data_IF_079517132293
#
_entry.id   IF_079517132293
#
_cell.length_a   1.000
_cell.length_b   1.000
_cell.length_c   1.000
_cell.angle_alpha   90.00
_cell.angle_beta   90.00
_cell.angle_gamma   90.00
#
_symmetry.space_group_name_H-M   'P 1'
#
loop_
_entity.id
_entity.type
_entity.pdbx_description
1 polymer ?
#
# COMPACT_ATOMS: atom_id res chain seq x y z
N UNK A 1 51.29 39.53 39.95
CA UNK A 1 50.80 38.46 39.91
C UNK A 1 49.96 38.31 39.05
N UNK A 2 49.49 37.27 38.20
CA UNK A 2 48.06 36.72 36.82
C UNK A 2 47.82 35.74 37.51
N UNK A 3 46.65 34.79 38.09
CA UNK A 3 45.99 34.15 38.89
C UNK A 3 45.12 33.55 37.55
N UNK A 4 45.92 32.37 36.86
CA UNK A 4 45.68 31.81 35.78
C UNK A 4 44.11 31.06 36.32
N UNK A 5 42.86 31.22 35.62
CA UNK A 5 41.34 30.09 36.44
C UNK A 5 41.63 28.91 35.55
N UNK A 6 41.70 27.75 36.45
CA UNK A 6 41.54 26.75 36.12
C UNK A 6 40.84 25.81 35.33
N UNK A 7 40.72 25.14 34.08
CA UNK A 7 39.48 24.31 33.67
C UNK A 7 38.59 23.88 33.96
N UNK A 8 37.17 24.92 34.17
CA UNK A 8 36.20 24.67 34.59
C UNK A 8 35.63 23.02 34.19
N UNK A 9 35.51 21.62 34.94
CA UNK A 9 34.72 21.10 34.59
C UNK A 9 33.49 21.19 34.74
N UNK A 10 32.95 20.78 33.54
CA UNK A 10 31.26 20.92 33.63
C UNK A 10 30.47 19.42 34.09
N UNK A 11 29.23 19.84 34.52
CA UNK A 11 28.79 18.37 34.94
C UNK A 11 28.55 17.34 34.20
N UNK A 12 29.16 15.96 34.93
CA UNK A 12 29.28 14.59 34.18
C UNK A 12 28.25 14.33 33.88
N UNK A 13 27.78 14.18 32.10
CA UNK A 13 27.04 13.87 31.43
C UNK A 13 26.79 11.89 32.10
N UNK A 14 26.83 11.73 33.30
CA UNK A 14 26.41 10.28 33.66
C UNK A 14 25.31 9.49 33.40
N UNK A 15 24.46 9.86 31.90
CA UNK A 15 23.60 9.23 31.93
C UNK A 15 23.44 8.10 30.68
N UNK A 16 24.47 8.31 29.99
CA UNK A 16 24.87 7.33 28.70
C UNK A 16 25.67 6.89 28.99
N UNK A 17 25.94 6.06 29.99
CA UNK A 17 26.62 4.50 30.57
C UNK A 17 26.59 3.58 29.25
N UNK A 18 27.87 2.80 28.81
CA UNK A 18 27.91 2.00 28.08
C UNK A 18 26.85 0.30 28.35
N UNK A 19 26.59 0.14 29.79
CA UNK A 19 25.89 -0.16 30.17
C UNK A 19 24.32 0.16 30.40
N UNK A 20 24.09 1.05 30.33
CA UNK A 20 22.52 1.64 30.27
C UNK A 20 22.42 1.61 28.47
N UNK A 21 23.41 2.00 27.83
CA UNK A 21 23.32 1.68 26.17
C UNK A 21 23.00 0.15 26.21
N UNK A 22 23.63 -0.39 26.34
CA UNK A 22 23.66 -2.11 26.08
C UNK A 22 21.85 -2.69 26.43
N UNK A 23 22.06 -2.26 28.09
CA UNK A 23 20.51 -2.75 28.50
C UNK A 23 19.34 -2.03 27.89
N UNK A 24 18.95 -0.88 27.32
CA UNK A 24 18.18 -0.01 26.86
C UNK A 24 18.02 -1.03 25.35
N UNK A 25 19.20 -1.04 24.41
CA UNK A 25 18.94 -1.83 22.90
C UNK A 25 18.81 -3.50 23.74
N UNK A 26 18.67 -4.34 24.37
CA UNK A 26 18.59 -5.26 24.58
C UNK A 26 16.84 -5.65 24.85
N UNK A 27 16.60 -4.66 25.93
CA UNK A 27 15.41 -4.28 25.67
C UNK A 27 14.29 -3.50 24.88
N UNK A 28 14.71 -3.17 24.19
CA UNK A 28 14.25 -2.65 22.41
C UNK A 28 13.65 -4.04 21.83
N UNK A 29 15.07 -4.97 21.44
CA UNK A 29 15.33 -5.99 20.27
C UNK A 29 14.88 -7.29 21.14
N UNK A 30 14.38 -7.59 22.70
CA UNK A 30 13.45 -8.34 23.17
C UNK A 30 11.92 -8.00 22.54
N UNK A 31 11.59 -6.88 22.43
CA UNK A 31 9.98 -6.78 21.47
C UNK A 31 8.82 -6.20 22.45
N UNK A 32 9.22 -5.65 23.77
CA UNK A 32 7.93 -5.08 24.26
C UNK A 32 7.49 -3.98 23.58
N UNK A 33 6.77 -3.27 23.34
CA UNK A 33 5.99 -2.38 22.81
C UNK A 33 5.66 -1.24 24.47
N UNK A 34 6.93 -1.55 24.99
CA UNK A 34 6.97 -0.72 26.46
C UNK A 34 7.35 0.47 26.55
N UNK A 35 6.37 1.22 26.93
CA UNK A 35 6.53 2.76 26.99
C UNK A 35 7.60 3.18 27.45
N UNK A 36 7.94 4.16 27.07
CA UNK A 36 9.33 4.83 26.82
C UNK A 36 9.13 5.22 28.58
N UNK A 37 7.95 5.61 29.63
CA UNK A 37 8.25 5.75 30.92
C UNK A 37 8.55 4.59 31.43
N UNK A 38 7.82 3.19 31.13
CA UNK A 38 8.64 1.84 31.58
C UNK A 38 9.86 1.90 31.55
N UNK A 39 10.28 1.66 30.44
CA UNK A 39 11.92 1.50 30.29
C UNK A 39 12.12 2.44 31.58
N UNK A 40 12.53 3.41 31.63
CA UNK A 40 12.62 4.69 32.36
C UNK A 40 12.69 4.71 33.88
N UNK A 41 11.63 3.99 33.89
CA UNK A 41 11.37 3.11 35.66
C UNK A 41 12.19 2.27 36.24
N UNK A 42 12.18 0.95 34.89
CA UNK A 42 12.88 -0.28 35.35
C UNK A 42 14.33 -0.22 35.46
N UNK A 43 15.44 1.18 34.67
CA UNK A 43 16.44 1.67 34.52
C UNK A 43 17.01 2.80 35.45
N UNK A 44 15.97 2.99 36.12
CA UNK A 44 16.07 4.49 36.69
C UNK A 44 16.73 5.55 36.27
N UNK A 45 16.71 6.00 35.11
CA UNK A 45 17.01 6.77 34.03
C UNK A 45 15.84 8.07 34.24
N UNK A 46 16.05 9.28 33.77
CA UNK A 46 15.29 10.44 33.38
C UNK A 46 15.02 9.82 32.02
N UNK A 47 13.62 9.80 31.58
CA UNK A 47 12.93 9.87 30.81
C UNK A 47 13.53 11.26 29.38
N UNK A 48 14.16 12.00 29.79
CA UNK A 48 14.95 12.34 28.73
C UNK A 48 16.17 11.81 28.67
N UNK A 49 17.02 11.69 29.13
CA UNK A 49 18.17 10.99 28.97
C UNK A 49 17.62 9.39 28.52
N UNK A 50 16.94 8.77 28.75
CA UNK A 50 16.38 7.78 27.77
C UNK A 50 16.73 7.85 26.27
N UNK A 51 15.40 9.53 26.20
CA UNK A 51 15.65 9.93 24.96
C UNK A 51 16.34 9.69 24.27
N UNK A 52 17.75 10.31 24.90
CA UNK A 52 18.80 10.75 24.22
C UNK A 52 19.65 9.70 23.89
N UNK A 53 19.42 8.69 24.50
CA UNK A 53 20.27 7.20 24.46
C UNK A 53 19.63 7.12 23.28
N UNK A 54 18.46 6.94 22.76
CA UNK A 54 18.18 5.95 21.84
C UNK A 54 18.41 6.66 20.37
N UNK A 55 18.23 8.32 20.62
CA UNK A 55 18.20 8.76 19.56
C UNK A 55 19.56 9.19 18.77
N UNK A 56 20.34 9.49 19.77
CA UNK A 56 21.71 9.56 19.38
C UNK A 56 23.07 8.44 19.56
N UNK A 57 22.65 7.93 20.45
CA UNK A 57 23.69 6.72 20.48
C UNK A 57 23.41 5.56 19.69
N UNK A 58 22.60 4.86 19.97
CA UNK A 58 21.37 4.32 18.90
C UNK A 58 20.81 4.56 17.34
N UNK A 59 20.34 5.33 17.50
CA UNK A 59 20.18 6.00 16.18
C UNK A 59 18.54 5.90 16.13
N UNK A 60 18.10 5.33 17.07
CA UNK A 60 16.97 4.23 16.55
C UNK A 60 15.48 5.68 16.66
N UNK A 61 14.40 5.58 16.10
CA UNK A 61 13.16 6.80 16.34
C UNK A 61 12.00 5.86 16.51
N UNK A 62 11.13 6.45 16.83
CA UNK A 62 9.50 5.60 17.26
C UNK A 62 9.09 5.72 16.36
N UNK A 63 8.89 4.65 15.74
CA UNK A 63 7.86 4.43 14.18
C UNK A 63 6.52 4.01 14.92
N UNK A 64 5.13 4.80 14.09
CA UNK A 64 4.11 4.16 14.31
C UNK A 64 3.93 2.20 13.86
N UNK A 65 3.18 1.50 14.32
CA UNK A 65 2.79 0.20 13.51
C UNK A 65 1.81 0.75 12.89
N UNK A 66 2.13 0.11 11.32
CA UNK A 66 1.72 -0.03 10.43
C UNK A 66 0.04 -0.69 10.96
N UNK A 67 -1.42 -0.31 10.28
CA UNK A 67 -2.43 -1.19 10.29
C UNK A 67 -2.66 -2.05 9.38
N UNK A 68 -2.36 -3.72 10.45
CA UNK A 68 -2.63 -4.93 9.31
C UNK A 68 -4.20 -5.42 9.65
N UNK A 69 -5.11 -5.35 8.73
CA UNK A 69 -6.47 -5.51 8.57
C UNK A 69 -7.00 -6.47 9.15
N UNK A 70 -6.46 -7.46 9.53
CA UNK A 70 -6.71 -9.26 9.66
C UNK A 70 -5.57 -10.04 10.48
N UNK A 71 -5.87 -10.36 11.87
CA UNK A 71 -4.82 -11.22 12.12
C UNK A 71 -5.05 -12.94 11.68
N UNK A 72 -3.75 -13.29 10.93
CA UNK A 72 -3.54 -14.86 10.03
C UNK A 72 -3.33 -15.61 11.05
N UNK A 73 -4.45 -16.59 10.63
CA UNK A 73 -3.98 -17.95 11.13
C UNK A 73 -2.45 -18.74 10.21
N UNK A 74 -2.10 -19.59 11.02
CA UNK A 74 -0.85 -20.00 10.62
C UNK A 74 -1.14 -20.70 8.98
N UNK A 75 -2.15 -21.53 8.36
CA UNK A 75 -2.70 -22.21 7.60
C UNK A 75 -3.39 -20.68 6.47
N UNK A 76 -3.59 -19.74 6.66
CA UNK A 76 -3.87 -18.27 6.00
C UNK A 76 -2.29 -17.68 5.61
N UNK A 77 -1.32 -17.87 6.56
CA UNK A 77 0.03 -17.64 6.08
C UNK A 77 0.57 -17.94 4.86
N UNK A 78 0.73 -19.46 5.46
CA UNK A 78 1.10 -20.48 4.32
C UNK A 78 0.63 -20.52 2.95
N UNK A 79 -1.04 -20.69 3.11
CA UNK A 79 -1.79 -20.35 1.50
C UNK A 79 -0.88 -19.08 1.06
N UNK A 80 -0.66 -17.99 1.52
CA UNK A 80 -0.72 -17.03 0.93
C UNK A 80 0.96 -16.88 0.72
N UNK A 81 1.81 -17.81 0.93
CA UNK A 81 3.20 -18.22 0.57
C UNK A 81 2.73 -18.76 -0.50
N UNK A 82 2.36 -19.60 -0.50
CA UNK A 82 1.84 -21.26 -1.97
C UNK A 82 1.40 -20.09 -3.16
N UNK A 83 0.58 -19.33 -2.69
CA UNK A 83 -0.30 -18.59 -3.60
C UNK A 83 0.36 -17.78 -4.62
N UNK A 84 1.81 -16.72 -3.64
CA UNK A 84 2.84 -15.90 -4.16
C UNK A 84 3.79 -16.96 -4.94
N UNK A 85 4.22 -17.85 -4.36
CA UNK A 85 5.49 -18.75 -5.19
C UNK A 85 4.56 -19.36 -6.97
N UNK A 86 3.78 -19.96 -6.15
CA UNK A 86 2.49 -20.52 -7.79
C UNK A 86 2.27 -18.99 -8.58
N UNK A 87 2.09 -18.24 -8.41
CA UNK A 87 1.86 -16.67 -9.21
C UNK A 87 3.42 -16.26 -10.08
N UNK A 88 4.69 -16.17 -9.29
CA UNK A 88 5.86 -16.02 -9.79
C UNK A 88 6.53 -16.99 -10.02
N UNK A 89 6.34 -18.31 -10.49
CA UNK A 89 6.71 -19.32 -11.19
C UNK A 89 6.22 -19.28 -12.49
N UNK A 90 4.61 -19.46 -12.99
CA UNK A 90 3.84 -18.77 -14.07
C UNK A 90 4.26 -17.98 -15.24
N UNK A 91 5.81 -18.21 -15.49
CA UNK A 91 6.22 -16.77 -15.85
C UNK A 91 6.77 -17.55 -17.41
N UNK A 92 6.24 -17.69 -18.61
CA UNK A 92 6.81 -17.93 -20.17
C UNK A 92 5.85 -17.50 -21.06
N UNK A 93 4.72 -17.00 -20.48
CA UNK A 93 3.96 -16.76 -22.16
C UNK A 93 3.94 -14.72 -21.69
N UNK A 94 4.68 -13.91 -21.71
CA UNK A 94 4.92 -12.55 -22.24
C UNK A 94 3.48 -11.64 -22.48
N UNK A 95 2.35 -12.49 -22.30
CA UNK A 95 1.30 -11.74 -23.09
C UNK A 95 0.86 -11.32 -21.04
N UNK A 96 0.73 -12.55 -20.34
CA UNK A 96 0.03 -12.43 -18.81
C UNK A 96 0.81 -11.37 -17.79
N UNK A 97 2.11 -10.68 -17.97
CA UNK A 97 2.12 -9.18 -17.20
C UNK A 97 1.51 -8.45 -17.31
N UNK A 98 0.38 -8.21 -18.19
CA UNK A 98 -0.69 -7.29 -18.01
C UNK A 98 -1.47 -7.09 -16.55
N UNK A 99 -0.37 -7.02 -15.78
CA UNK A 99 -0.82 -7.08 -14.16
C UNK A 99 -2.08 -6.42 -13.70
N UNK A 100 -3.55 -6.96 -13.23
CA UNK A 100 -4.69 -6.48 -12.81
C UNK A 100 -4.08 -5.72 -11.21
N UNK A 101 -3.96 -4.40 -11.89
CA UNK A 101 -3.88 -3.07 -10.92
C UNK A 101 -5.70 -3.32 -9.49
N UNK A 102 -5.02 -4.06 -8.38
CA UNK A 102 -6.11 -3.68 -7.53
C UNK A 102 -7.02 -3.04 -7.64
N UNK A 103 -8.12 -2.54 -7.13
CA UNK A 103 -8.68 -1.11 -6.60
C UNK A 103 -8.64 -0.99 -5.49
N UNK A 104 -7.63 -0.23 -4.86
CA UNK A 104 -7.66 -0.14 -3.72
C UNK A 104 -7.51 1.70 -3.68
N UNK A 105 -8.50 2.51 -2.71
CA UNK A 105 -8.56 3.52 -3.27
C UNK A 105 -7.61 4.24 -2.03
N UNK A 106 -7.15 4.60 -2.67
CA UNK A 106 -5.71 5.33 -2.55
C UNK A 106 -6.32 7.07 -2.23
N UNK A 107 -5.43 7.73 -0.56
CA UNK A 107 -6.10 8.90 -0.64
C UNK A 107 -6.51 9.10 0.75
N UNK A 108 -5.35 9.33 1.65
CA UNK A 108 -5.77 10.40 3.07
C UNK A 108 -6.05 11.91 2.84
N UNK A 109 -7.05 11.97 3.32
CA UNK A 109 -7.50 13.02 3.44
C UNK A 109 -7.89 13.41 4.84
N UNK A 110 -7.70 14.31 5.95
CA UNK A 110 -8.01 14.46 6.87
C UNK A 110 -9.73 14.25 7.41
N UNK A 111 -10.36 13.26 7.68
CA UNK A 111 -11.67 13.00 7.54
C UNK A 111 -12.31 13.62 9.06
N UNK A 112 -12.86 14.45 9.09
CA UNK A 112 -14.20 14.59 10.09
C UNK A 112 -14.72 13.37 10.09
N UNK A 113 -15.32 12.99 11.46
CA UNK A 113 -16.26 12.43 11.29
C UNK A 113 -17.51 12.03 10.83
N UNK A 114 -17.68 10.99 9.88
CA UNK A 114 -18.51 11.17 8.71
C UNK A 114 -19.50 9.86 9.32
N UNK A 115 -21.14 9.91 9.46
CA UNK A 115 -22.11 9.58 10.03
C UNK A 115 -22.51 8.69 8.78
N UNK A 116 -22.95 7.67 8.95
CA UNK A 116 -24.25 6.85 7.25
C UNK A 116 -24.86 7.78 7.24
N UNK A 117 -24.48 7.90 6.37
CA UNK A 117 -25.72 9.02 5.59
C UNK A 117 -26.43 7.69 4.74
N UNK A 118 -27.82 8.15 4.66
CA UNK A 118 -28.68 7.06 3.76
C UNK A 118 -28.30 7.33 2.58
N UNK A 119 -27.10 8.21 1.74
CA UNK A 119 -27.11 8.59 0.76
C UNK A 119 -25.91 7.64 0.26
N UNK A 120 -25.31 6.60 0.62
CA UNK A 120 -23.69 5.81 0.29
C UNK A 120 -24.73 4.83 -1.01
N UNK A 121 -24.19 4.65 -2.23
CA UNK A 121 -24.49 4.35 -3.33
C UNK A 121 -23.33 3.20 -3.58
N UNK A 122 -23.00 1.91 -4.10
CA UNK A 122 -22.02 0.86 -4.34
C UNK A 122 -22.01 0.88 -5.81
N UNK A 123 -20.27 0.82 -5.76
CA UNK A 123 -19.99 1.29 -7.43
C UNK A 123 -19.51 -0.26 -7.07
N UNK A 124 -19.91 -0.91 -8.27
CA UNK A 124 -18.73 -1.87 -9.19
C UNK A 124 -18.04 -1.92 -10.07
N UNK A 125 -16.35 -1.60 -9.74
CA UNK A 125 -15.68 -1.43 -10.36
C UNK A 125 -14.62 -2.42 -11.04
N UNK A 126 -14.57 -1.97 -12.52
CA UNK A 126 -13.74 -3.55 -13.44
C UNK A 126 -12.75 -2.75 -14.32
N UNK A 127 -11.45 -3.44 -14.10
CA UNK A 127 -10.12 -2.60 -14.36
C UNK A 127 -9.93 -3.66 -15.47
N UNK A 128 -9.45 -3.06 -16.94
CA UNK A 128 -8.38 -4.19 -17.58
C UNK A 128 -7.55 -2.73 -18.11
N UNK A 129 -6.71 -3.57 -19.07
CA UNK A 129 -5.32 -2.49 -19.66
C UNK A 129 -6.20 -1.31 -20.67
N UNK A 130 -7.28 -2.13 -21.53
CA UNK A 130 -8.29 -0.67 -22.11
C UNK A 130 -9.03 -0.24 -21.39
N UNK A 131 -9.05 -0.37 -20.52
CA UNK A 131 -10.03 0.96 -19.85
C UNK A 131 -10.56 0.55 -18.21
N UNK A 132 -12.08 1.25 -18.13
CA UNK A 132 -12.54 1.23 -16.38
C UNK A 132 -13.66 0.86 -16.83
N UNK A 133 -14.39 -0.02 -16.24
CA UNK A 133 -15.82 -0.15 -16.26
C UNK A 133 -16.35 0.10 -14.59
N UNK A 134 -17.47 0.85 -14.81
CA UNK A 134 -17.57 1.57 -13.65
C UNK A 134 -19.62 1.55 -13.84
N UNK A 135 -20.08 0.50 -12.58
CA UNK A 135 -21.69 0.66 -12.40
C UNK A 135 -21.61 1.19 -10.92
N UNK A 136 -22.29 1.68 -11.15
CA UNK A 136 -23.21 2.62 -9.82
C UNK A 136 -24.90 1.83 -9.20
N UNK A 137 -25.08 1.22 -8.37
CA UNK A 137 -26.16 0.24 -8.17
C UNK A 137 -26.68 1.23 -7.23
N UNK A 138 -27.88 1.53 -7.99
CA UNK A 138 -29.33 2.38 -6.90
C UNK A 138 -29.28 1.97 -6.02
N UNK A 139 -29.74 3.06 -5.30
CA UNK A 139 -30.03 3.09 -3.30
C UNK A 139 -30.34 1.21 -2.64
N UNK A 140 -29.65 0.97 -1.65
CA UNK A 140 -30.25 -0.35 -0.50
C UNK A 140 -30.61 -1.60 -1.69
N UNK A 141 -29.55 -1.88 -2.57
CA UNK A 141 -29.61 -3.37 -2.50
C UNK A 141 -28.42 -4.16 -2.54
N UNK A 142 -28.65 -5.51 -2.16
CA UNK A 142 -27.22 -5.85 -1.94
C UNK A 142 -26.93 -6.81 -3.15
N UNK A 143 -25.70 -6.94 -3.42
CA UNK A 143 -24.81 -7.67 -4.44
C UNK A 143 -25.34 -9.45 -4.53
N UNK A 144 -26.49 -9.86 -4.94
CA UNK A 144 -27.06 -11.05 -4.88
C UNK A 144 -25.61 -11.88 -5.43
N UNK A 145 -26.01 -13.46 -5.61
CA UNK A 145 -25.35 -14.00 -6.70
C UNK A 145 -25.74 -14.26 -7.76
N UNK A 146 -27.03 -14.55 -7.67
CA UNK A 146 -27.90 -13.96 -9.10
C UNK A 146 -28.06 -13.04 -10.17
N UNK A 147 -27.76 -11.80 -9.07
CA UNK A 147 -27.41 -10.17 -9.89
C UNK A 147 -26.01 -10.59 -10.21
N UNK A 148 -25.28 -10.66 -9.61
CA UNK A 148 -23.68 -10.83 -9.80
C UNK A 148 -23.68 -11.97 -11.23
N UNK A 149 -23.96 -12.66 -11.37
CA UNK A 149 -24.26 -13.98 -12.24
C UNK A 149 -24.11 -13.06 -13.70
N UNK A 150 -25.81 -12.64 -13.65
CA UNK A 150 -26.52 -12.12 -14.71
C UNK A 150 -25.53 -10.78 -15.40
N UNK A 151 -25.22 -9.94 -14.08
CA UNK A 151 -24.25 -8.96 -14.25
C UNK A 151 -22.67 -9.43 -15.31
N UNK A 152 -22.13 -10.34 -14.71
CA UNK A 152 -21.11 -11.06 -15.43
C UNK A 152 -21.34 -11.46 -16.84
N UNK A 153 -22.21 -11.60 -17.22
CA UNK A 153 -23.03 -12.19 -18.33
C UNK A 153 -22.75 -11.56 -19.30
N UNK A 154 -23.54 -9.99 -18.61
CA UNK A 154 -23.48 -8.82 -19.66
C UNK A 154 -22.04 -8.35 -19.89
N UNK A 155 -21.50 -8.22 -18.67
CA UNK A 155 -20.33 -7.63 -18.79
C UNK A 155 -19.20 -8.21 -19.92
N UNK A 156 -19.31 -9.69 -19.81
CA UNK A 156 -18.19 -10.70 -21.07
C UNK A 156 -19.36 -10.08 -22.55
N UNK A 157 -20.57 -9.73 -22.79
CA UNK A 157 -21.01 -9.63 -23.79
C UNK A 157 -20.58 -8.07 -24.51
N UNK A 158 -20.48 -7.07 -23.58
CA UNK A 158 -20.03 -5.77 -23.56
C UNK A 158 -18.95 -5.64 -23.73
N UNK A 159 -17.56 -6.66 -23.29
CA UNK A 159 -15.99 -6.30 -23.68
C UNK A 159 -16.02 -7.16 -25.24
N UNK A 160 -16.89 -8.22 -25.39
CA UNK A 160 -16.54 -8.65 -26.50
C UNK A 160 -16.98 -7.86 -27.60
N UNK A 161 -18.21 -7.39 -27.46
CA UNK A 161 -18.21 -6.25 -28.69
C UNK A 161 -17.79 -5.07 -28.84
N UNK A 162 -16.69 -4.80 -27.60
CA UNK A 162 -15.55 -3.47 -27.74
C UNK A 162 -14.71 -3.95 -28.45
N UNK A 163 -14.21 -5.02 -28.49
CA UNK A 163 -13.40 -5.93 -28.85
C UNK A 163 -13.83 -6.14 -30.95
N UNK A 164 -14.66 -6.49 -31.14
CA UNK A 164 -15.31 -6.13 -32.38
C UNK A 164 -15.18 -4.58 -33.18
N UNK A 165 -15.63 -3.96 -32.42
CA UNK A 165 -15.80 -2.71 -32.43
C UNK A 165 -14.41 -1.66 -32.24
N UNK A 166 -13.15 -2.54 -32.14
CA UNK A 166 -11.73 -1.67 -32.07
C UNK A 166 -11.35 -2.50 -33.50
N UNK A 167 -11.82 -3.57 -33.49
CA UNK A 167 -11.17 -4.37 -34.79
C UNK A 167 -11.87 -3.99 -36.00
N UNK A 168 -13.34 -3.67 -36.11
CA UNK A 168 -13.77 -2.48 -37.09
C UNK A 168 -13.41 -1.66 -37.42
N UNK A 169 -13.12 -0.90 -36.48
CA UNK A 169 -12.48 0.97 -36.27
C UNK A 169 -10.74 0.56 -36.50
N UNK A 170 -9.73 -0.49 -36.33
CA UNK A 170 -8.72 -0.48 -36.97
C UNK A 170 -8.64 -1.40 -38.67
N UNK A 171 -10.11 -2.43 -38.75
CA UNK A 171 -10.07 -1.95 -40.18
C UNK A 171 -10.33 -0.92 -41.21
N UNK A 172 -11.63 -0.24 -40.49
CA UNK A 172 -11.70 0.86 -41.76
C UNK A 172 -10.80 2.19 -41.56
N UNK A 173 -9.54 2.01 -40.76
CA UNK A 173 -8.19 2.58 -41.01
C UNK A 173 -7.70 2.38 -42.21
N UNK A 174 -7.38 1.00 -41.89
CA UNK A 174 -6.49 0.11 -42.90
C UNK A 174 -7.36 0.52 -44.07
N UNK A 175 -8.36 0.41 -44.38
CA UNK A 175 -9.12 0.38 -45.68
C UNK A 175 -9.28 2.22 -46.16
N UNK A 176 -9.11 3.04 -45.23
CA UNK A 176 -9.05 4.54 -45.65
C UNK A 176 -7.84 4.80 -46.61
N UNK A 177 -6.44 4.06 -45.90
CA UNK A 177 -5.49 4.42 -46.24
C UNK A 177 -5.24 3.64 -47.54
N UNK A 178 -5.98 2.74 -47.87
CA UNK A 178 -5.65 1.94 -48.95
C UNK A 178 -6.24 2.36 -50.07
N UNK A 179 -7.06 3.64 -50.41
CA UNK A 179 -8.02 4.27 -50.78
C UNK A 179 -7.82 5.77 -51.60
N UNK A 180 -6.18 5.65 -50.55
CA UNK A 180 -5.64 6.92 -51.23
C UNK A 180 -4.42 6.94 -52.07
N UNK A 181 -4.10 5.74 -52.89
CA UNK A 181 -2.87 4.98 -53.45
C UNK A 181 -3.38 5.16 -54.85
N UNK A 182 -4.65 5.31 -55.28
CA UNK A 182 -4.91 4.96 -56.58
C UNK A 182 -5.40 6.39 -57.73
N UNK A 183 -5.09 7.30 -57.38
CA UNK A 183 -4.88 8.75 -58.23
C UNK A 183 -4.09 8.93 -58.87
N UNK A 184 -2.75 8.23 -59.24
CA UNK A 184 -1.79 8.50 -59.74
C UNK A 184 -0.94 8.01 -60.67
N UNK A 185 -2.19 7.57 -61.95
CA UNK A 185 -1.11 7.64 -63.29
C UNK A 185 -2.01 6.88 -64.04
N UNK A 186 -2.54 7.83 -65.07
CA UNK A 186 -2.84 7.20 -66.31
C UNK A 186 -1.82 8.37 -67.23
N UNK A 187 -1.03 8.07 -68.33
CA UNK A 187 -0.53 8.66 -69.30
C UNK A 187 -1.27 9.93 -70.42
#
# INVERSE_FOLDING_TARGET
MSTEDGGRSGRPKEVATDENIKNIHKMILNGGKLKLNDKADILKISTKGLHHIIHKYLGMRKLCAMWVPRELTFDQKQRRVDDSEQCSSGEDDQASLRRPIDSHPSGKTKRRKTQHSAGKVMASVYLDAHGIFIKYLEKVRTINSNYYIAFLDRLKDEIAAFEEKESAVSARKFTVSLVSENDSKNP
#
